data_IF_252791100149
#
_entry.id   IF_252791100149
#
_cell.length_a   1.000
_cell.length_b   1.000
_cell.length_c   1.000
_cell.angle_alpha   90.00
_cell.angle_beta   90.00
_cell.angle_gamma   90.00
#
_symmetry.space_group_name_H-M   'P 1'
#
loop_
_entity.id
_entity.type
_entity.pdbx_description
1 polymer ?
#
# COMPACT_ATOMS: atom_id res chain seq x y z
N UNK A 1 -5.07 -11.43 13.88
CA UNK A 1 -5.57 -10.60 12.87
C UNK A 1 -5.30 -9.29 12.47
N UNK A 2 -4.43 -9.00 11.72
CA UNK A 2 -4.08 -7.80 11.63
C UNK A 2 -4.91 -6.39 10.82
N UNK A 3 -5.97 -7.08 10.67
CA UNK A 3 -6.67 -5.33 10.30
C UNK A 3 -6.67 -5.34 9.14
N UNK A 4 -6.08 -5.94 7.95
CA UNK A 4 -4.77 -5.21 7.10
C UNK A 4 -5.48 -4.80 5.96
N UNK A 5 -7.00 -4.77 5.84
CA UNK A 5 -8.06 -4.25 4.85
C UNK A 5 -8.44 -3.05 5.19
N UNK A 6 -8.01 -2.35 6.73
CA UNK A 6 -8.49 -1.33 7.33
C UNK A 6 -7.39 -0.06 7.70
N UNK A 7 -6.37 -0.67 7.52
CA UNK A 7 -5.08 -0.23 7.60
C UNK A 7 -4.75 1.08 6.24
N UNK A 8 -3.88 2.27 6.14
CA UNK A 8 -3.78 3.24 5.02
C UNK A 8 -2.85 2.09 4.34
N UNK A 9 -2.10 1.71 4.82
CA UNK A 9 -0.97 0.51 3.93
C UNK A 9 -1.50 -0.70 4.73
N UNK A 10 -1.79 -1.87 4.30
CA UNK A 10 -2.38 -2.95 4.27
C UNK A 10 -1.04 -3.85 3.71
N UNK A 11 -0.81 -4.99 4.84
CA UNK A 11 0.25 -6.33 4.61
C UNK A 11 -0.75 -7.49 4.63
N UNK A 12 -0.56 -8.17 3.86
CA UNK A 12 -1.74 -9.38 3.70
C UNK A 12 -0.20 -10.72 3.31
N UNK A 13 0.52 -11.70 4.28
CA UNK A 13 1.01 -12.84 3.95
C UNK A 13 0.08 -13.31 3.51
N UNK A 14 1.10 -13.69 1.86
CA UNK A 14 -0.15 -14.64 1.34
C UNK A 14 1.45 -15.91 1.17
N UNK A 15 1.13 -17.66 1.05
CA UNK A 15 1.83 -18.41 0.95
C UNK A 15 1.61 -18.90 -0.84
N UNK A 16 2.95 -18.92 -1.05
CA UNK A 16 3.32 -19.69 -2.72
C UNK A 16 4.29 -20.21 -2.59
N UNK A 17 4.23 -21.50 -2.98
CA UNK A 17 5.05 -22.67 -3.45
C UNK A 17 6.69 -22.84 -2.13
N UNK A 18 5.82 -22.45 -0.97
CA UNK A 18 7.12 -22.89 0.46
C UNK A 18 7.31 -21.37 0.39
N UNK A 19 7.41 -20.60 0.27
CA UNK A 19 7.67 -19.29 -0.11
C UNK A 19 7.36 -18.17 0.83
N UNK A 20 7.50 -16.73 1.38
CA UNK A 20 6.74 -15.98 1.87
C UNK A 20 6.47 -14.72 1.02
N UNK A 21 5.38 -14.45 0.60
CA UNK A 21 4.79 -13.21 0.18
C UNK A 21 3.64 -12.85 0.42
N UNK A 22 4.02 -10.86 0.07
CA UNK A 22 2.91 -9.90 1.00
C UNK A 22 2.15 -9.60 -0.37
N UNK A 23 0.79 -9.71 -0.10
CA UNK A 23 0.11 -8.42 -0.57
C UNK A 23 -0.32 -7.51 0.10
N UNK A 24 -0.01 -6.28 -1.12
CA UNK A 24 -0.10 -5.02 -0.24
C UNK A 24 -1.39 -4.28 -0.84
N UNK A 25 -2.43 -3.44 -0.47
CA UNK A 25 -3.13 -2.67 -0.39
C UNK A 25 -2.99 -1.20 0.39
N UNK A 26 -4.15 -0.94 -0.22
CA UNK A 26 -3.97 1.01 0.20
C UNK A 26 -4.92 1.58 0.04
N UNK A 27 -5.15 2.97 0.89
CA UNK A 27 -6.54 3.03 1.41
C UNK A 27 -7.68 2.93 1.87
N UNK A 28 -7.28 1.69 2.98
CA UNK A 28 -8.23 1.44 4.29
C UNK A 28 -8.41 2.47 5.32
N UNK A 29 -9.39 2.55 5.68
CA UNK A 29 -9.48 3.52 6.71
C UNK A 29 -11.28 2.78 7.75
N UNK A 30 -10.13 2.26 9.06
CA UNK A 30 -11.16 2.35 9.78
C UNK A 30 -11.80 4.05 10.22
N UNK A 31 -12.65 3.81 9.49
CA UNK A 31 -13.56 5.32 9.89
C UNK A 31 -14.95 5.57 10.87
N UNK A 32 -15.68 6.33 11.84
CA UNK A 32 -16.49 6.21 12.44
C UNK A 32 -16.79 8.00 12.02
N UNK A 33 -16.78 8.44 11.45
CA UNK A 33 -16.99 9.61 10.38
C UNK A 33 -18.17 9.41 8.96
N UNK A 34 -18.09 10.01 8.37
CA UNK A 34 -19.41 10.63 7.69
C UNK A 34 -18.85 9.52 6.39
N UNK A 35 -17.27 9.81 6.06
CA UNK A 35 -16.95 8.43 4.83
C UNK A 35 -16.97 7.12 5.30
N UNK A 36 -17.48 6.64 6.42
CA UNK A 36 -17.53 5.64 7.01
C UNK A 36 -15.96 4.53 7.18
N UNK A 37 -16.30 3.14 6.87
CA UNK A 37 -15.38 1.94 6.88
C UNK A 37 -14.82 2.27 5.76
N UNK A 38 -13.84 1.67 5.20
CA UNK A 38 -13.05 1.62 3.79
C UNK A 38 -12.32 0.76 3.37
N UNK A 39 -12.79 -0.13 2.51
CA UNK A 39 -11.72 -1.27 2.38
C UNK A 39 -10.27 -0.86 1.73
N UNK A 40 -9.23 -1.17 1.68
CA UNK A 40 -7.94 -0.80 0.92
C UNK A 40 -8.13 -2.00 -0.40
N UNK A 41 -7.47 -1.06 -1.47
CA UNK A 41 -7.49 -1.49 -2.72
C UNK A 41 -6.21 -2.15 -2.55
N UNK A 42 -6.04 -3.71 -3.35
CA UNK A 42 -4.74 -4.13 -4.06
C UNK A 42 -4.31 -3.59 -4.69
N UNK A 43 -2.95 -3.30 -4.82
CA UNK A 43 -1.66 -2.40 -5.54
C UNK A 43 -1.43 -3.25 -7.08
N UNK A 44 -1.66 -4.53 -6.93
CA UNK A 44 -1.13 -5.32 -8.12
C UNK A 44 -0.33 -6.69 -7.50
N UNK A 45 0.45 -7.78 -8.33
CA UNK A 45 0.73 -9.00 -7.88
C UNK A 45 1.44 -8.14 -6.36
N UNK A 46 1.72 -9.64 -5.84
CA UNK A 46 2.21 -10.17 -4.70
C UNK A 46 3.80 -9.45 -4.72
N UNK A 47 4.47 -9.15 -3.43
CA UNK A 47 6.00 -8.93 -3.10
C UNK A 47 6.37 -10.01 -2.36
N UNK A 48 8.06 -10.68 -2.58
CA UNK A 48 8.68 -11.30 -1.74
C UNK A 48 8.62 -10.63 -0.57
N UNK A 49 9.53 -11.37 0.70
CA UNK A 49 9.57 -10.68 1.85
C UNK A 49 10.97 -9.36 2.02
N UNK A 50 11.64 -9.82 0.71
CA UNK A 50 12.95 -9.06 0.52
C UNK A 50 12.66 -7.45 -0.37
N UNK A 51 11.38 -7.77 -0.81
CA UNK A 51 10.92 -6.66 -1.38
C UNK A 51 9.91 -5.40 -0.48
N UNK A 52 9.18 -6.24 0.52
CA UNK A 52 8.19 -5.10 1.02
C UNK A 52 9.01 -4.12 1.67
N UNK A 53 9.86 -4.25 2.26
CA UNK A 53 10.74 -2.47 3.17
C UNK A 53 10.64 -1.69 1.78
N UNK A 54 11.08 -1.82 0.46
CA UNK A 54 11.58 -0.83 -0.50
C UNK A 54 10.32 -0.28 -0.88
N UNK A 55 9.13 -1.36 -0.82
CA UNK A 55 7.69 -1.33 -1.25
C UNK A 55 7.15 0.03 -0.48
N UNK A 56 7.41 0.04 0.95
CA UNK A 56 7.00 0.78 1.75
C UNK A 56 7.82 1.82 1.83
N UNK A 57 8.92 1.83 1.75
CA UNK A 57 9.62 3.31 1.84
C UNK A 57 9.01 4.08 0.40
N UNK A 58 9.52 3.39 -0.76
CA UNK A 58 8.36 3.96 -2.32
C UNK A 58 7.09 4.53 -1.54
N UNK A 59 6.26 3.71 -1.33
CA UNK A 59 4.89 4.22 -0.83
C UNK A 59 4.88 5.46 0.21
N UNK A 60 5.55 5.85 0.93
CA UNK A 60 5.69 7.08 2.32
C UNK A 60 6.26 7.64 1.47
N UNK A 61 7.28 7.68 0.53
CA UNK A 61 7.89 8.87 -0.34
C UNK A 61 7.11 9.53 -1.80
N UNK A 62 6.07 8.71 -1.99
CA UNK A 62 5.47 9.06 -2.82
C UNK A 62 4.67 9.78 -2.00
N UNK A 63 3.60 9.65 -0.84
CA UNK A 63 2.81 10.18 0.26
C UNK A 63 3.45 11.58 0.59
N UNK A 64 4.73 11.38 0.82
CA UNK A 64 5.87 12.77 1.26
C UNK A 64 5.19 13.78 0.09
N UNK A 65 6.08 13.38 -0.79
CA UNK A 65 6.13 14.38 -2.02
C UNK A 65 4.90 14.92 -2.40
N UNK A 66 3.38 14.44 -2.36
CA UNK A 66 2.26 14.56 -2.91
C UNK A 66 1.63 15.16 -1.60
N UNK A 67 1.57 14.77 -0.90
CA UNK A 67 0.85 15.34 0.55
C UNK A 67 1.16 16.93 0.38
N UNK A 68 -0.38 17.42 0.90
CA UNK A 68 -0.29 18.95 1.08
C UNK A 68 0.38 19.43 2.76
N UNK A 69 0.72 19.78 3.24
CA UNK A 69 1.29 20.38 4.77
C UNK A 69 0.18 20.40 5.87
N UNK A 70 0.56 18.78 6.56
CA UNK A 70 -0.54 18.81 7.64
C UNK A 70 -1.38 17.22 7.05
N UNK A 71 -1.54 17.38 5.42
CA UNK A 71 -2.27 16.01 5.27
C UNK A 71 -2.13 14.80 5.80
N UNK A 72 -3.26 13.83 6.54
CA UNK A 72 -2.82 12.43 6.37
C UNK A 72 -2.62 11.27 5.16
N UNK A 73 -1.83 10.81 5.22
CA UNK A 73 -2.33 9.50 4.12
C UNK A 73 -3.27 9.46 3.73
N UNK A 74 -4.38 8.93 4.14
CA UNK A 74 -5.53 8.52 3.50
C UNK A 74 -6.35 9.92 3.28
N UNK A 75 -6.16 10.91 3.19
CA UNK A 75 -6.66 12.52 2.65
C UNK A 75 -6.29 12.77 1.18
N UNK A 76 -4.19 12.40 1.32
CA UNK A 76 -3.66 12.29 0.55
C UNK A 76 -3.98 11.29 -1.11
N UNK A 77 -4.07 9.91 -0.31
CA UNK A 77 -4.93 8.77 -1.17
C UNK A 77 -5.95 9.19 -1.83
N UNK A 78 -7.14 9.53 -1.23
CA UNK A 78 -8.28 10.31 -1.74
C UNK A 78 -8.35 11.27 -2.75
N UNK A 79 -7.40 12.12 -2.63
CA UNK A 79 -7.43 13.29 -3.25
C UNK A 79 -6.37 12.92 -5.06
N UNK A 80 -5.57 11.94 -4.35
CA UNK A 80 -4.48 11.78 -5.84
C UNK A 80 -4.90 10.55 -6.79
N UNK A 81 -5.45 9.55 -5.62
CA UNK A 81 -5.92 8.37 -6.24
C UNK A 81 -4.93 6.88 -6.13
N UNK A 82 -4.92 6.10 -6.59
CA UNK A 82 -4.03 5.12 -6.40
C UNK A 82 -3.29 4.73 -7.33
N UNK A 83 -3.41 5.17 -8.93
CA UNK A 83 -2.48 5.52 -10.17
C UNK A 83 -0.89 5.81 -9.25
N UNK A 84 -0.71 7.08 -9.12
CA UNK A 84 0.77 7.51 -8.41
C UNK A 84 1.54 6.74 -7.97
N UNK A 85 0.78 5.71 -6.38
CA UNK A 85 1.46 4.65 -5.36
C UNK A 85 2.01 3.71 -6.48
N UNK A 86 1.12 3.42 -6.82
CA UNK A 86 1.27 2.28 -7.95
C UNK A 86 2.21 1.92 -8.94
N UNK A 87 2.04 3.35 -9.95
CA UNK A 87 3.22 3.78 -10.69
C UNK A 87 4.68 3.61 -10.31
N UNK A 88 4.84 4.42 -9.11
CA UNK A 88 6.28 4.32 -8.67
C UNK A 88 7.02 3.33 -7.92
N UNK A 89 5.86 2.18 -7.37
CA UNK A 89 6.38 0.90 -7.27
C UNK A 89 6.46 0.17 -7.94
N UNK A 90 5.79 -0.36 -9.07
CA UNK A 90 6.25 -0.90 -10.31
C UNK A 90 7.60 -0.45 -11.51
N UNK A 91 7.53 0.68 -11.51
CA UNK A 91 9.02 1.62 -11.58
C UNK A 91 10.05 1.20 -11.46
N UNK A 92 10.47 0.91 -9.52
CA UNK A 92 11.15 1.18 -8.73
C UNK A 92 11.56 -0.16 -8.85
N UNK A 93 10.58 -1.21 -8.73
CA UNK A 93 10.96 -2.78 -8.78
C UNK A 93 11.90 -3.39 -9.71
N UNK A 94 12.58 -3.67 -8.96
CA UNK A 94 13.65 -4.54 -9.37
C UNK A 94 13.27 -6.03 -10.00
N UNK A 95 13.32 -6.87 -10.79
CA UNK A 95 12.61 -8.13 -11.29
C UNK A 95 13.29 -8.57 -10.19
N UNK A 96 12.30 -9.99 -9.25
CA UNK A 96 12.74 -10.84 -8.23
C UNK A 96 13.55 -11.72 -8.94
N UNK A 97 14.81 -12.03 -8.94
CA UNK A 97 15.35 -13.44 -9.42
C UNK A 97 14.66 -14.22 -8.90
N UNK A 98 14.04 -15.50 -10.49
CA UNK A 98 13.32 -16.31 -9.86
C UNK A 98 13.95 -18.06 -9.65
#
# INVERSE_FOLDING_TARGET
>A
CGHHHVGNIGILGVDKDGAEWYQISLGGEQGTGADGLKLGRVIGPSFSAHEVPDVISTLVDTFVESRIDGERFIDTYQRIGLAPFKERVYAARQPAHA
#
